data_IF_363453690878
#
_entry.id   IF_363453690878
#
_cell.length_a   1.000
_cell.length_b   1.000
_cell.length_c   1.000
_cell.angle_alpha   90.00
_cell.angle_beta   90.00
_cell.angle_gamma   90.00
#
_symmetry.space_group_name_H-M   'P 1'
#
loop_
_entity.id
_entity.type
_entity.pdbx_description
1 polymer ?
#
# COMPACT_ATOMS: atom_id res chain seq x y z
N UNK A 1 44.17 -1.45 51.42
CA UNK A 1 43.00 -1.07 51.98
C UNK A 1 41.53 -2.07 51.75
N UNK A 2 41.18 -2.24 52.78
CA UNK A 2 40.07 -3.81 52.52
C UNK A 2 38.87 -3.38 52.83
N UNK A 3 37.72 -4.13 53.07
CA UNK A 3 36.19 -4.38 53.34
C UNK A 3 35.89 -4.27 51.98
N UNK A 4 35.08 -5.02 51.48
CA UNK A 4 33.92 -6.39 51.73
C UNK A 4 32.76 -6.40 52.54
N UNK A 5 31.74 -7.04 51.50
CA UNK A 5 30.64 -7.90 52.13
C UNK A 5 29.23 -7.20 51.93
N UNK A 6 28.53 -8.01 51.26
CA UNK A 6 26.70 -8.59 50.95
C UNK A 6 26.50 -8.30 50.08
N UNK A 7 25.90 -8.57 49.02
CA UNK A 7 24.96 -9.77 49.18
C UNK A 7 23.61 -9.94 49.17
N UNK A 8 23.12 -10.20 48.06
CA UNK A 8 21.46 -10.98 47.71
C UNK A 8 21.48 -11.28 46.30
N UNK A 9 21.03 -12.70 46.35
CA UNK A 9 20.70 -13.34 45.32
C UNK A 9 19.25 -13.44 45.38
N UNK A 10 18.53 -12.70 44.43
CA UNK A 10 17.33 -13.07 44.17
C UNK A 10 16.65 -14.73 43.01
N UNK A 11 16.53 -15.40 43.69
CA UNK A 11 16.08 -16.75 42.47
C UNK A 11 14.16 -16.73 42.80
N UNK A 12 13.67 -16.59 41.75
CA UNK A 12 12.23 -16.48 40.76
C UNK A 12 12.59 -17.91 40.36
N UNK A 13 11.21 -18.94 41.30
CA UNK A 13 10.83 -19.98 40.77
C UNK A 13 10.12 -20.29 39.64
N UNK A 14 10.20 -20.63 38.63
CA UNK A 14 9.31 -20.72 37.59
C UNK A 14 8.25 -21.96 37.80
N UNK A 15 7.08 -21.50 37.84
CA UNK A 15 5.93 -22.55 37.95
C UNK A 15 5.31 -22.17 37.05
N UNK A 16 5.08 -23.43 36.65
CA UNK A 16 4.62 -23.53 34.79
C UNK A 16 3.17 -23.43 35.36
N UNK A 17 2.25 -22.96 34.28
CA UNK A 17 1.10 -22.58 34.51
C UNK A 17 0.60 -23.13 33.42
N UNK A 18 0.03 -24.47 33.26
CA UNK A 18 -1.08 -25.04 32.29
C UNK A 18 -2.10 -24.24 31.52
N UNK A 19 -1.98 -23.49 30.60
CA UNK A 19 -3.26 -23.11 29.55
C UNK A 19 -3.17 -23.89 28.65
N UNK A 20 -4.75 -24.39 28.93
CA UNK A 20 -5.33 -25.33 28.09
C UNK A 20 -5.24 -24.83 26.80
N UNK A 21 -4.74 -25.61 25.65
CA UNK A 21 -4.63 -25.11 23.95
C UNK A 21 -6.19 -25.91 24.20
N UNK A 22 -7.22 -24.38 23.59
CA UNK A 22 -8.68 -25.07 22.86
C UNK A 22 -7.69 -24.96 21.55
N UNK A 23 -7.63 -25.41 20.48
CA UNK A 23 -7.95 -26.47 19.17
C UNK A 23 -7.23 -25.27 18.17
N UNK A 24 -6.05 -25.56 18.12
CA UNK A 24 -4.96 -25.08 16.56
C UNK A 24 -5.41 -26.01 15.77
N UNK A 25 -6.35 -25.50 14.69
CA UNK A 25 -6.31 -26.77 13.63
C UNK A 25 -5.31 -26.84 12.85
N UNK A 26 -4.58 -27.25 12.69
CA UNK A 26 -3.11 -27.32 12.03
C UNK A 26 -3.92 -28.11 10.70
N UNK A 27 -3.81 -27.45 10.08
CA UNK A 27 -4.41 -28.13 8.52
C UNK A 27 -2.74 -28.83 7.92
N UNK A 28 -2.20 -29.42 7.97
CA UNK A 28 -1.16 -30.05 7.73
C UNK A 28 -2.00 -30.10 6.06
N UNK A 29 -2.11 -29.85 5.49
CA UNK A 29 -1.81 -30.01 3.74
C UNK A 29 -0.74 -29.70 3.22
N UNK A 30 -0.43 -31.01 2.53
CA UNK A 30 0.60 -31.22 1.51
C UNK A 30 0.96 -30.09 0.18
N UNK A 31 2.21 -29.51 0.32
CA UNK A 31 2.06 -28.58 -0.48
C UNK A 31 2.31 -29.13 -2.29
N UNK A 32 0.78 -29.10 -2.56
CA UNK A 32 0.65 -29.26 -3.78
C UNK A 32 1.45 -27.86 -4.34
N UNK A 33 2.38 -27.93 -5.26
CA UNK A 33 2.92 -26.51 -6.08
C UNK A 33 1.82 -27.23 -7.24
N UNK A 34 1.01 -26.03 -7.43
CA UNK A 34 0.26 -25.74 -8.08
C UNK A 34 0.28 -24.40 -9.15
N UNK A 35 1.63 -24.49 -9.94
CA UNK A 35 1.93 -22.99 -10.63
C UNK A 35 0.95 -23.77 -11.99
N UNK A 36 -0.43 -24.25 -11.86
CA UNK A 36 -0.61 -25.19 -13.37
C UNK A 36 -2.78 -24.46 -12.90
N UNK A 37 -3.03 -23.30 -12.96
CA UNK A 37 -4.12 -22.64 -12.99
C UNK A 37 -3.95 -21.81 -13.71
N UNK A 38 -4.05 -21.31 -14.74
CA UNK A 38 -4.00 -20.50 -15.64
C UNK A 38 -5.22 -19.52 -16.17
N UNK A 39 -6.05 -19.56 -15.07
CA UNK A 39 -7.29 -18.57 -15.18
C UNK A 39 -6.89 -17.51 -14.17
N UNK A 40 -6.71 -16.39 -15.15
CA UNK A 40 -6.98 -15.00 -14.58
C UNK A 40 -7.57 -14.89 -12.86
N UNK A 41 -6.81 -14.83 -11.69
CA UNK A 41 -7.85 -14.78 -10.94
C UNK A 41 -8.40 -13.45 -10.53
N UNK A 42 -8.22 -12.20 -11.51
CA UNK A 42 -9.18 -11.36 -11.61
C UNK A 42 -10.72 -11.26 -12.28
N UNK A 43 -10.70 -13.15 -13.51
CA UNK A 43 -11.84 -12.98 -14.12
C UNK A 43 -12.24 -14.19 -13.04
N UNK A 44 -11.91 -14.93 -12.03
CA UNK A 44 -12.58 -15.38 -10.82
C UNK A 44 -13.19 -14.79 -10.44
N UNK A 45 -12.46 -13.55 -9.57
CA UNK A 45 -13.32 -12.91 -8.68
C UNK A 45 -14.65 -12.47 -9.10
N UNK A 46 -14.61 -11.92 -10.55
CA UNK A 46 -16.04 -11.20 -11.04
C UNK A 46 -16.85 -12.14 -11.38
N UNK A 47 -16.22 -13.55 -11.76
CA UNK A 47 -17.06 -14.75 -11.75
C UNK A 47 -17.97 -15.08 -10.37
N UNK A 48 -16.91 -15.16 -9.29
CA UNK A 48 -17.85 -14.54 -7.85
C UNK A 48 -18.75 -13.55 -7.44
N UNK A 49 -18.43 -12.60 -7.88
CA UNK A 49 -19.65 -11.66 -7.91
C UNK A 49 -20.65 -11.51 -8.69
N UNK A 50 -21.07 -12.29 -9.96
CA UNK A 50 -21.95 -12.93 -10.62
C UNK A 50 -22.65 -13.85 -10.65
N UNK A 51 -22.25 -14.72 -9.37
CA UNK A 51 -22.82 -15.78 -8.49
C UNK A 51 -23.78 -15.44 -7.95
N UNK A 52 -23.20 -14.21 -6.82
CA UNK A 52 -23.54 -13.15 -6.19
C UNK A 52 -25.11 -12.49 -6.57
N UNK A 53 -24.36 -11.57 -7.81
CA UNK A 53 -25.38 -11.06 -8.50
C UNK A 53 -25.32 -11.03 -9.97
N UNK A 54 -26.44 -12.02 -10.81
CA UNK A 54 -26.13 -11.98 -11.68
C UNK A 54 -26.77 -10.90 -12.92
N UNK A 55 -26.49 -9.54 -12.36
CA UNK A 55 -26.41 -8.15 -13.29
C UNK A 55 -25.00 -7.73 -12.72
N UNK A 56 -24.14 -8.49 -12.12
CA UNK A 56 -23.25 -7.75 -11.27
C UNK A 56 -22.06 -6.64 -12.76
N UNK A 57 -21.64 -7.68 -14.08
CA UNK A 57 -21.06 -6.49 -14.92
C UNK A 57 -21.64 -5.56 -15.95
N UNK A 58 -23.03 -5.42 -16.21
CA UNK A 58 -23.52 -4.44 -16.49
C UNK A 58 -24.25 -3.34 -15.18
N UNK A 59 -24.02 -3.35 -14.06
CA UNK A 59 -24.44 -2.43 -12.72
C UNK A 59 -22.95 -1.87 -12.63
N UNK A 60 -21.67 -2.31 -12.60
CA UNK A 60 -20.51 -2.46 -12.19
C UNK A 60 -20.27 -1.41 -13.70
N UNK A 61 -20.79 -1.89 -14.84
CA UNK A 61 -20.30 -0.76 -15.93
C UNK A 61 -20.55 0.51 -15.94
N UNK A 62 -22.31 0.77 -15.58
CA UNK A 62 -23.29 2.01 -14.95
C UNK A 62 -22.48 3.00 -14.29
N UNK A 63 -21.80 1.92 -13.32
CA UNK A 63 -21.45 2.95 -12.12
C UNK A 63 -20.11 3.58 -12.17
N UNK A 64 -18.94 2.41 -13.06
CA UNK A 64 -17.65 3.24 -13.41
C UNK A 64 -17.75 3.96 -14.51
N UNK A 65 -18.98 4.11 -15.37
CA UNK A 65 -18.90 5.12 -16.36
C UNK A 65 -19.12 6.53 -15.34
N UNK A 66 -19.85 6.45 -14.53
CA UNK A 66 -20.75 7.32 -13.77
C UNK A 66 -19.48 8.17 -12.88
N UNK A 67 -18.96 6.73 -12.23
CA UNK A 67 -17.35 6.91 -11.28
C UNK A 67 -16.51 8.34 -12.34
N UNK A 68 -16.27 7.41 -13.68
CA UNK A 68 -14.94 7.81 -14.32
C UNK A 68 -15.41 9.62 -15.02
N UNK A 69 -16.79 9.62 -15.12
CA UNK A 69 -17.12 11.16 -15.12
C UNK A 69 -16.96 11.92 -14.16
N UNK A 70 -16.98 11.63 -13.02
CA UNK A 70 -16.65 12.20 -11.53
C UNK A 70 -15.16 12.47 -12.03
N UNK A 71 -14.44 11.64 -11.60
CA UNK A 71 -12.72 11.79 -11.72
C UNK A 71 -12.01 12.38 -12.45
N UNK A 72 -12.87 12.92 -13.84
CA UNK A 72 -12.58 13.50 -14.66
C UNK A 72 -12.91 15.01 -14.98
N UNK A 73 -13.92 15.42 -13.76
CA UNK A 73 -14.30 16.54 -13.47
C UNK A 73 -13.36 16.77 -11.68
N UNK A 74 -13.16 16.06 -11.43
CA UNK A 74 -12.46 16.64 -9.93
C UNK A 74 -11.13 16.67 -10.98
N UNK A 75 -10.02 15.68 -11.69
CA UNK A 75 -8.74 16.50 -12.32
C UNK A 75 -9.11 17.87 -12.82
N UNK A 76 -9.70 18.03 -13.89
CA UNK A 76 -10.45 19.46 -14.49
C UNK A 76 -10.38 20.76 -13.33
N UNK A 77 -10.51 19.86 -12.47
CA UNK A 77 -10.72 21.39 -11.14
C UNK A 77 -10.11 21.34 -9.99
N UNK A 78 -8.96 19.82 -10.07
CA UNK A 78 -7.64 20.70 -9.71
C UNK A 78 -6.81 21.01 -10.12
N UNK A 79 -6.67 20.82 -11.63
CA UNK A 79 -5.68 21.30 -12.64
C UNK A 79 -6.17 23.03 -12.79
N UNK A 80 -7.22 23.41 -12.39
CA UNK A 80 -7.23 24.64 -12.46
C UNK A 80 -7.24 25.47 -10.12
N UNK A 81 -6.68 24.49 -10.03
CA UNK A 81 -5.63 24.83 -8.56
C UNK A 81 -6.83 24.98 -7.76
N UNK A 82 -8.58 23.89 -7.51
CA UNK A 82 -8.90 23.77 -6.45
C UNK A 82 -8.27 22.22 -5.71
N UNK A 83 -8.59 22.42 -4.65
CA UNK A 83 -7.98 21.15 -4.07
C UNK A 83 -8.94 19.93 -3.96
N UNK A 84 -10.44 20.42 -4.01
CA UNK A 84 -11.64 19.29 -3.56
C UNK A 84 -10.94 17.79 -2.72
N UNK A 85 -10.34 18.18 -1.68
CA UNK A 85 -10.22 16.93 -0.55
C UNK A 85 -10.94 16.14 -0.37
N UNK A 86 -12.16 16.88 0.00
CA UNK A 86 -13.42 15.92 0.69
C UNK A 86 -14.42 15.13 -0.70
N UNK A 87 -14.08 15.62 -1.69
CA UNK A 87 -14.68 15.07 -3.04
C UNK A 87 -13.37 13.94 -3.84
N UNK A 88 -12.27 14.19 -3.23
CA UNK A 88 -11.36 13.09 -3.15
C UNK A 88 -11.59 12.05 -2.82
N UNK A 89 -11.45 12.22 -1.27
CA UNK A 89 -11.74 11.60 -0.19
C UNK A 89 -12.84 10.15 -0.79
N UNK A 90 -14.04 10.71 -0.86
CA UNK A 90 -15.54 10.38 -1.31
C UNK A 90 -14.90 9.73 -2.40
N UNK A 91 -14.63 10.13 -3.64
CA UNK A 91 -13.99 9.30 -4.90
C UNK A 91 -13.64 7.88 -4.58
N UNK A 92 -12.73 7.85 -3.64
CA UNK A 92 -11.67 7.31 -3.46
C UNK A 92 -12.33 5.79 -2.40
N UNK A 93 -13.42 6.29 -1.67
CA UNK A 93 -14.30 5.66 -1.24
C UNK A 93 -15.42 4.96 -2.40
N UNK A 94 -15.87 5.49 -3.32
CA UNK A 94 -16.84 5.14 -4.46
C UNK A 94 -15.65 4.37 -5.00
N UNK A 95 -14.51 4.03 -4.93
CA UNK A 95 -13.68 3.66 -6.08
C UNK A 95 -13.38 2.23 -5.65
N UNK A 96 -13.54 2.08 -4.01
CA UNK A 96 -13.66 0.73 -2.97
C UNK A 96 -15.02 0.52 -3.40
N UNK A 97 -15.43 1.07 -3.34
CA UNK A 97 -17.46 -0.13 -3.48
C UNK A 97 -17.48 -0.54 -4.74
N UNK A 98 -17.38 0.37 -5.62
CA UNK A 98 -16.86 -0.33 -6.78
C UNK A 98 -16.04 -1.59 -7.12
N UNK A 99 -14.91 -1.41 -6.67
CA UNK A 99 -13.91 -2.47 -7.13
C UNK A 99 -14.04 -3.51 -6.17
N UNK A 100 -14.69 -3.36 -4.70
CA UNK A 100 -14.92 -4.89 -3.74
C UNK A 100 -16.04 -5.15 -3.28
N UNK A 101 -16.85 -4.32 -3.94
CA UNK A 101 -18.42 -4.76 -2.94
C UNK A 101 -19.61 -4.74 -4.56
N UNK A 102 -20.59 -5.38 -4.50
CA UNK A 102 -21.77 -5.72 -4.84
C UNK A 102 -22.87 -4.71 -4.10
N UNK A 103 -22.01 -3.89 -3.62
CA UNK A 103 -23.36 -2.71 -2.68
C UNK A 103 -23.68 -1.67 -3.39
N UNK A 104 -24.39 -1.80 -4.07
CA UNK A 104 -25.07 -0.62 -5.27
C UNK A 104 -25.66 0.79 -4.53
N UNK A 105 -26.34 0.41 -3.62
CA UNK A 105 -26.65 1.19 -2.98
C UNK A 105 -25.81 2.43 -2.01
N UNK A 106 -25.45 2.05 -1.27
CA UNK A 106 -24.13 2.49 -1.05
C UNK A 106 -23.13 3.29 -2.14
N UNK A 107 -22.76 2.70 -3.14
CA UNK A 107 -22.41 3.43 -3.79
C UNK A 107 -22.95 4.07 -4.96
N UNK A 108 -24.38 4.09 -5.10
CA UNK A 108 -24.87 5.36 -5.78
C UNK A 108 -24.78 6.55 -4.59
N UNK A 109 -25.43 5.94 -3.43
CA UNK A 109 -25.59 7.59 -2.30
C UNK A 109 -24.04 8.49 -2.44
N UNK A 110 -23.04 7.66 -2.62
CA UNK A 110 -21.31 7.94 -2.32
C UNK A 110 -21.36 8.60 -3.51
N UNK A 111 -22.19 8.23 -4.99
CA UNK A 111 -21.51 8.80 -6.31
C UNK A 111 -22.35 10.05 -6.26
N UNK A 112 -23.72 10.48 -5.39
CA UNK A 112 -24.84 11.55 -5.32
C UNK A 112 -24.46 12.40 -4.66
N UNK A 113 -23.30 12.20 -3.12
CA UNK A 113 -22.62 12.89 -2.60
C UNK A 113 -21.01 13.48 -3.07
N UNK A 114 -20.63 12.40 -4.04
CA UNK A 114 -19.84 13.58 -4.73
C UNK A 114 -20.30 14.76 -5.47
N UNK A 115 -21.16 13.99 -6.84
CA UNK A 115 -21.73 15.41 -7.25
C UNK A 115 -22.08 16.45 -6.33
N UNK A 116 -22.86 16.61 -5.22
CA UNK A 116 -23.12 17.59 -4.30
C UNK A 116 -21.92 18.21 -3.87
N UNK A 117 -21.03 17.37 -3.39
CA UNK A 117 -19.48 18.03 -3.00
C UNK A 117 -18.55 18.89 -4.09
N UNK A 118 -19.19 18.59 -5.13
CA UNK A 118 -18.18 19.50 -6.50
C UNK A 118 -18.78 20.70 -6.83
N UNK A 119 -19.78 20.66 -6.21
CA UNK A 119 -20.69 22.61 -6.04
C UNK A 119 -20.09 23.03 -4.90
N UNK A 120 -19.42 22.95 -3.81
CA UNK A 120 -18.45 23.42 -3.12
C UNK A 120 -17.07 23.40 -3.23
N UNK A 121 -16.44 24.40 -3.60
CA UNK A 121 -14.98 24.34 -3.65
C UNK A 121 -13.89 24.49 -2.36
N UNK A 122 -14.58 25.27 -1.58
CA UNK A 122 -13.85 25.28 -0.14
C UNK A 122 -13.95 24.43 0.47
N UNK A 123 -12.86 23.15 0.72
CA UNK A 123 -12.90 21.50 1.14
C UNK A 123 -12.07 22.15 1.97
N UNK A 124 -11.08 22.85 2.54
CA UNK A 124 -10.31 22.62 3.10
C UNK A 124 -10.36 21.59 4.67
N UNK A 125 -11.69 22.07 5.09
CA UNK A 125 -12.05 21.45 6.51
C UNK A 125 -11.72 20.12 6.33
N UNK A 126 -11.80 19.29 5.35
CA UNK A 126 -11.16 17.72 5.16
C UNK A 126 -9.82 17.45 5.49
N UNK A 127 -8.96 17.92 5.14
CA UNK A 127 -7.49 17.88 6.10
C UNK A 127 -7.51 18.27 6.75
N UNK A 128 -8.81 18.83 8.17
CA UNK A 128 -8.31 18.98 9.29
C UNK A 128 -8.29 17.38 10.10
N UNK A 129 -7.77 17.67 11.75
CA UNK A 129 -8.22 16.35 12.32
C UNK A 129 -9.31 16.72 13.28
N UNK A 130 -10.30 15.05 13.32
CA UNK A 130 -11.62 15.39 13.46
C UNK A 130 -11.75 15.91 15.52
N UNK A 131 -12.20 16.36 16.11
CA UNK A 131 -12.60 16.52 17.25
C UNK A 131 -13.19 15.83 18.24
N UNK A 132 -13.85 14.70 17.65
CA UNK A 132 -14.71 14.13 17.73
C UNK A 132 -13.97 12.97 18.47
N UNK A 133 -13.33 11.71 17.28
CA UNK A 133 -12.01 10.62 17.42
C UNK A 133 -11.01 11.32 17.25
N UNK A 134 -10.56 12.23 16.85
CA UNK A 134 -9.48 12.33 16.31
C UNK A 134 -8.75 11.92 15.05
N UNK A 135 -9.48 11.20 14.17
CA UNK A 135 -9.24 10.68 13.16
C UNK A 135 -8.78 11.75 11.54
N UNK A 136 -8.07 11.33 10.87
CA UNK A 136 -8.63 12.29 9.50
C UNK A 136 -8.71 11.38 8.80
N UNK A 137 -9.66 12.26 7.17
CA UNK A 137 -10.17 11.73 6.37
C UNK A 137 -11.60 11.48 6.68
N UNK A 138 -12.25 12.81 7.21
CA UNK A 138 -13.53 13.61 7.39
C UNK A 138 -14.51 13.17 6.41
N UNK A 139 -14.37 12.88 4.70
CA UNK A 139 -15.45 12.75 4.39
C UNK A 139 -15.40 10.94 4.15
N UNK A 140 -14.34 10.34 4.41
CA UNK A 140 -14.62 8.73 4.38
C UNK A 140 -15.74 8.52 5.41
N UNK A 141 -16.81 7.61 5.19
CA UNK A 141 -17.61 6.88 5.71
C UNK A 141 -16.82 5.33 6.37
N UNK A 142 -16.21 4.74 5.16
CA UNK A 142 -15.39 3.74 6.00
C UNK A 142 -14.14 3.91 7.21
N UNK A 143 -14.00 3.09 7.95
CA UNK A 143 -13.50 3.40 9.44
C UNK A 143 -11.71 2.93 8.82
N UNK A 144 -11.57 1.93 7.72
CA UNK A 144 -10.26 1.90 7.70
C UNK A 144 -9.70 2.39 6.47
N UNK A 145 -10.48 3.34 6.00
CA UNK A 145 -9.80 4.27 5.16
C UNK A 145 -9.56 5.74 5.73
N UNK A 146 -9.94 5.85 6.84
CA UNK A 146 -9.96 6.77 7.87
C UNK A 146 -8.24 6.31 8.70
N UNK A 147 -8.65 5.33 8.91
CA UNK A 147 -6.99 4.51 9.26
C UNK A 147 -6.19 5.16 8.59
N UNK A 148 -6.21 4.87 7.49
CA UNK A 148 -4.92 5.11 6.17
C UNK A 148 -4.64 6.38 6.02
N UNK A 149 -5.89 7.39 5.89
CA UNK A 149 -5.44 8.67 5.81
C UNK A 149 -4.99 8.99 7.52
N UNK A 150 -5.15 9.03 8.65
CA UNK A 150 -4.13 9.02 9.52
C UNK A 150 -3.20 8.74 9.61
N UNK A 151 -2.54 7.48 9.33
CA UNK A 151 -1.42 7.19 9.04
C UNK A 151 -0.74 8.41 8.02
N UNK A 152 -1.46 8.53 7.01
CA UNK A 152 -0.67 9.16 6.59
C UNK A 152 -0.43 10.91 6.90
N UNK A 153 -1.47 11.60 7.70
CA UNK A 153 -1.38 12.64 8.09
C UNK A 153 -0.48 12.58 9.56
N UNK A 154 -0.18 11.27 10.08
CA UNK A 154 0.86 11.43 10.98
C UNK A 154 2.26 11.06 10.63
N UNK A 155 2.42 10.52 9.66
CA UNK A 155 3.92 11.04 8.51
C UNK A 155 3.93 12.49 8.26
N UNK A 156 3.06 12.92 7.86
CA UNK A 156 3.60 14.09 7.47
C UNK A 156 3.88 14.99 8.87
N UNK A 157 3.03 14.65 9.88
CA UNK A 157 3.42 15.61 11.27
C UNK A 157 4.72 14.84 11.71
N UNK A 158 4.77 13.86 11.57
CA UNK A 158 6.19 13.48 12.57
C UNK A 158 7.53 14.09 11.27
N UNK A 159 7.46 14.21 10.14
CA UNK A 159 8.41 14.90 9.19
C UNK A 159 8.53 16.51 9.61
N UNK A 160 7.43 17.24 10.14
CA UNK A 160 7.08 18.60 10.38
C UNK A 160 8.05 18.79 11.70
N UNK A 161 7.90 17.31 12.88
CA UNK A 161 8.24 17.88 14.13
C UNK A 161 6.98 18.23 14.75
N UNK A 162 5.58 18.26 14.40
CA UNK A 162 4.20 18.68 15.22
C UNK A 162 3.72 17.80 15.61
N UNK A 163 3.01 18.02 16.74
CA UNK A 163 1.98 16.64 17.43
C UNK A 163 1.13 16.61 16.88
N UNK A 164 -0.23 15.81 16.80
CA UNK A 164 -1.66 15.87 16.34
C UNK A 164 -2.17 16.49 17.30
N UNK A 165 -3.51 17.36 17.01
CA UNK A 165 -4.30 18.26 17.90
C UNK A 165 -5.05 17.64 18.80
N UNK A 166 -5.70 16.74 18.19
CA UNK A 166 -6.80 16.04 19.08
C UNK A 166 -6.12 14.22 19.09
N UNK A 167 -7.07 13.53 20.70
CA UNK A 167 -6.81 12.46 20.68
C UNK A 167 -7.27 11.47 19.77
N UNK A 168 -6.79 10.17 19.50
CA UNK A 168 -7.05 8.98 18.47
C UNK A 168 -8.17 7.99 19.57
N UNK A 169 -9.63 7.64 19.29
CA UNK A 169 -9.68 6.65 19.58
C UNK A 169 -10.33 5.89 18.63
N UNK A 170 -9.35 4.56 18.68
CA UNK A 170 -9.41 3.87 17.70
C UNK A 170 -10.81 2.55 17.62
N UNK A 171 -11.52 2.00 16.90
CA UNK A 171 -12.55 0.78 16.95
C UNK A 171 -11.55 -0.49 17.63
N UNK A 172 -10.36 -0.53 17.00
CA UNK A 172 -9.41 -1.84 17.52
C UNK A 172 -8.55 -1.10 18.90
N UNK A 173 -9.16 -1.58 20.19
CA UNK A 173 -7.72 -0.87 21.50
C UNK A 173 -7.25 -2.11 21.70
N UNK A 174 -7.44 -3.70 21.65
CA UNK A 174 -6.47 -4.81 21.64
C UNK A 174 -5.98 -5.56 20.30
N UNK A 175 -4.63 -6.44 21.04
CA UNK A 175 -4.19 -7.14 19.93
C UNK A 175 -5.26 -7.95 19.71
N UNK A 176 -5.89 -8.64 20.45
CA UNK A 176 -6.92 -9.77 20.23
C UNK A 176 -8.02 -9.09 19.19
N UNK A 177 -8.36 -7.67 19.44
CA UNK A 177 -9.34 -7.33 18.44
C UNK A 177 -8.59 -7.31 17.06
N UNK A 178 -7.75 -6.72 16.71
CA UNK A 178 -6.95 -6.84 15.50
C UNK A 178 -6.55 -8.08 15.00
N UNK A 179 -6.24 -9.30 15.60
CA UNK A 179 -6.29 -10.08 14.79
C UNK A 179 -7.72 -10.54 14.51
N UNK A 180 -8.32 -11.07 15.49
CA UNK A 180 -10.25 -11.41 14.62
C UNK A 180 -10.15 -10.55 14.03
N UNK A 181 -9.89 -9.15 13.50
CA UNK A 181 -10.41 -8.08 12.89
C UNK A 181 -10.04 -8.59 11.11
N UNK A 182 -8.61 -9.13 10.98
CA UNK A 182 -7.78 -9.00 10.17
C UNK A 182 -8.09 -10.51 9.54
N UNK A 183 -8.07 -11.64 10.70
CA UNK A 183 -8.20 -13.01 10.14
C UNK A 183 -9.82 -12.80 9.55
N UNK A 184 -11.19 -12.08 10.16
CA UNK A 184 -12.30 -12.07 9.39
C UNK A 184 -12.45 -11.41 7.92
N UNK A 185 -10.92 -10.70 7.82
CA UNK A 185 -11.07 -9.88 6.40
C UNK A 185 -9.96 -11.14 5.26
N UNK A 186 -9.44 -11.92 5.94
CA UNK A 186 -8.16 -12.71 5.33
C UNK A 186 -8.95 -13.75 4.25
N UNK A 187 -10.37 -14.19 4.60
CA UNK A 187 -11.07 -15.48 3.23
C UNK A 187 -12.34 -14.41 2.84
N UNK A 188 -12.30 -14.20 1.52
CA UNK A 188 -14.06 -13.41 1.16
C UNK A 188 -14.51 -14.62 0.46
N UNK A 189 -15.76 -14.50 1.16
CA UNK A 189 -16.52 -15.57 0.86
C UNK A 189 -17.69 -14.65 -0.57
N UNK A 190 -17.48 -14.40 -1.49
CA UNK A 190 -17.72 -13.37 -2.53
C UNK A 190 -19.28 -13.77 -3.24
N UNK A 191 -19.36 -15.10 -3.10
CA UNK A 191 -20.48 -15.40 -3.69
C UNK A 191 -21.83 -15.27 -2.86
N UNK A 192 -21.48 -15.56 -1.58
CA UNK A 192 -22.38 -15.09 -0.41
C UNK A 192 -22.67 -14.08 0.37
N UNK A 193 -21.71 -13.08 0.12
CA UNK A 193 -21.30 -12.32 0.37
C UNK A 193 -21.27 -10.61 -0.29
N UNK A 194 -20.98 -10.86 -1.61
CA UNK A 194 -21.06 -9.80 -2.49
C UNK A 194 -19.81 -8.60 -2.20
N UNK A 195 -19.12 -9.18 -1.18
CA UNK A 195 -17.72 -8.60 -0.67
C UNK A 195 -16.27 -9.17 -0.90
N UNK A 196 -15.43 -8.20 -1.14
CA UNK A 196 -14.43 -9.00 -1.77
C UNK A 196 -13.32 -8.02 -0.35
N UNK A 197 -13.00 -8.54 0.54
CA UNK A 197 -12.02 -8.27 1.90
C UNK A 197 -10.93 -7.74 1.52
N UNK A 198 -10.29 -7.78 0.25
CA UNK A 198 -8.91 -7.20 -0.02
C UNK A 198 -8.40 -5.99 0.08
N UNK A 199 -9.42 -5.31 -0.55
CA UNK A 199 -8.96 -3.78 -0.18
C UNK A 199 -9.09 -3.46 0.99
N UNK A 200 -9.91 -3.82 1.99
CA UNK A 200 -10.01 -3.65 3.25
C UNK A 200 -8.75 -3.86 4.02
N UNK A 201 -8.59 -5.87 3.88
CA UNK A 201 -7.29 -6.30 4.68
C UNK A 201 -5.84 -5.87 4.07
N UNK A 202 -5.82 -4.96 2.80
CA UNK A 202 -4.52 -4.29 2.12
C UNK A 202 -4.52 -3.71 2.98
N UNK A 203 -5.47 -2.14 3.60
CA UNK A 203 -5.50 -1.17 3.95
C UNK A 203 -5.03 -1.05 5.48
N UNK A 204 -5.73 -2.01 6.56
CA UNK A 204 -5.64 -2.11 7.75
C UNK A 204 -4.12 -2.60 7.60
N UNK A 205 -3.44 -3.56 6.75
CA UNK A 205 -2.35 -4.35 6.89
C UNK A 205 -1.09 -3.56 6.48
N UNK A 206 -1.10 -2.89 6.00
CA UNK A 206 -0.41 -1.63 5.17
C UNK A 206 -0.36 -0.44 6.57
N UNK A 207 -1.45 0.01 6.42
CA UNK A 207 -1.53 1.25 7.91
C UNK A 207 -0.84 0.54 9.12
N UNK A 208 -1.12 -0.44 9.50
CA UNK A 208 -0.55 -1.45 10.72
C UNK A 208 0.68 -1.87 10.72
N UNK A 209 1.03 -1.83 9.72
CA UNK A 209 2.59 -2.77 9.16
C UNK A 209 3.75 -1.19 9.36
N UNK A 210 3.07 0.14 8.57
CA UNK A 210 3.94 0.96 8.71
C UNK A 210 4.03 1.74 10.09
N UNK A 211 2.81 1.38 11.09
CA UNK A 211 3.16 1.70 12.50
C UNK A 211 4.21 0.55 13.03
N UNK A 212 3.68 -0.61 12.65
CA UNK A 212 4.85 -1.59 13.49
C UNK A 212 6.11 -1.59 13.30
N UNK A 213 6.46 -0.98 11.95
CA UNK A 213 8.16 -1.02 11.71
C UNK A 213 8.77 0.55 11.94
N UNK A 214 8.05 1.50 11.53
CA UNK A 214 8.47 2.95 11.42
C UNK A 214 8.51 3.14 13.18
N UNK A 215 9.80 3.46 13.22
CA UNK A 215 9.89 3.98 14.81
C UNK A 215 10.17 5.53 15.14
N UNK A 216 10.06 6.11 14.05
CA UNK A 216 9.81 7.44 14.52
C UNK A 216 8.29 7.70 14.52
N UNK A 217 7.13 6.95 13.71
CA UNK A 217 6.05 6.83 14.00
C UNK A 217 5.21 6.00 15.40
N UNK A 218 6.10 5.48 16.19
CA UNK A 218 6.00 4.58 17.22
C UNK A 218 6.37 5.88 18.14
N UNK A 219 7.53 6.87 18.36
CA UNK A 219 7.65 7.60 19.35
C UNK A 219 6.42 8.67 18.78
N UNK A 220 5.97 8.80 17.72
CA UNK A 220 4.51 9.63 17.69
C UNK A 220 3.24 9.09 18.37
N UNK A 221 3.21 7.68 17.92
CA UNK A 221 1.93 7.12 18.75
C UNK A 221 2.16 6.68 20.15
N UNK A 222 3.38 6.76 20.46
CA UNK A 222 3.70 6.28 22.02
C UNK A 222 3.78 8.01 22.73
N UNK A 223 4.11 8.80 22.10
CA UNK A 223 4.63 10.37 22.98
C UNK A 223 3.42 11.25 22.51
N UNK A 224 3.14 11.19 21.46
CA UNK A 224 1.95 12.14 20.81
C UNK A 224 0.75 12.17 20.59
N UNK A 225 0.03 10.72 20.40
CA UNK A 225 -1.22 10.39 20.87
C UNK A 225 -1.51 10.09 22.49
N UNK A 226 -1.93 11.24 22.78
CA UNK A 226 -3.01 10.91 24.44
C UNK A 226 -3.95 10.24 23.90
N UNK A 227 -3.37 8.87 23.60
CA UNK A 227 -3.96 7.79 23.81
C UNK A 227 -5.23 7.84 24.75
N UNK A 228 -6.22 6.81 24.52
CA UNK A 228 -6.55 6.36 26.00
C UNK A 228 -5.65 5.59 26.75
N UNK A 229 -5.25 5.83 27.56
CA UNK A 229 -3.77 5.29 28.41
C UNK A 229 -4.06 3.62 28.60
N UNK A 230 -5.08 3.49 28.25
CA UNK A 230 -5.60 1.90 27.95
C UNK A 230 -5.16 0.71 26.79
N UNK A 231 -4.57 1.77 25.99
CA UNK A 231 -3.94 1.25 24.19
C UNK A 231 -2.49 0.69 24.83
N UNK A 232 -2.30 -0.92 24.99
CA UNK A 232 -1.09 -1.32 25.00
C UNK A 232 -0.52 -1.47 23.39
N UNK A 233 0.71 -0.86 22.49
CA UNK A 233 0.99 -0.97 21.12
C UNK A 233 2.15 -1.42 21.09
N UNK A 234 2.45 -2.00 22.16
CA UNK A 234 3.14 -3.36 21.67
C UNK A 234 3.02 -4.70 21.59
N UNK A 235 1.90 -4.68 22.33
CA UNK A 235 1.14 -5.99 22.14
C UNK A 235 0.41 -5.83 20.98
N UNK A 236 -0.03 -4.76 20.14
CA UNK A 236 -0.78 -4.05 18.80
C UNK A 236 -0.10 -4.57 17.83
N UNK A 237 1.32 -4.71 18.05
CA UNK A 237 2.20 -4.85 17.46
C UNK A 237 2.67 -6.03 17.16
N UNK A 238 3.19 -6.67 18.45
CA UNK A 238 3.11 -8.25 18.41
C UNK A 238 1.98 -8.72 17.75
N UNK A 239 0.35 -8.00 17.90
CA UNK A 239 -0.23 -9.06 17.26
C UNK A 239 -0.50 -8.88 15.25
N UNK A 240 -0.05 -7.30 15.11
CA UNK A 240 0.00 -7.30 13.94
C UNK A 240 1.25 -8.35 13.44
N UNK A 241 2.14 -8.28 13.71
CA UNK A 241 3.53 -9.13 13.28
C UNK A 241 3.04 -10.69 13.35
N UNK A 242 2.42 -11.17 14.04
CA UNK A 242 1.55 -12.42 14.72
C UNK A 242 0.84 -12.45 13.65
N UNK A 243 0.02 -11.81 12.80
CA UNK A 243 -0.89 -11.97 11.65
C UNK A 243 -0.45 -11.80 10.22
N UNK A 244 0.99 -11.17 10.36
CA UNK A 244 2.05 -10.77 8.75
C UNK A 244 2.54 -12.01 8.69
N UNK A 245 3.16 -12.70 9.82
CA UNK A 245 4.32 -14.14 9.29
C UNK A 245 2.88 -15.01 9.41
N UNK A 246 1.88 -15.40 10.05
CA UNK A 246 1.24 -16.36 9.84
C UNK A 246 0.12 -16.21 8.66
N UNK A 247 0.31 -15.23 8.26
CA UNK A 247 -0.85 -15.49 6.62
C UNK A 247 0.01 -14.88 5.23
N UNK A 248 1.65 -15.24 5.79
CA UNK A 248 2.36 -15.76 4.56
C UNK A 248 2.41 -16.81 4.09
N UNK A 249 1.98 -17.13 2.95
CA UNK A 249 1.59 -18.70 1.75
C UNK A 249 3.28 -18.98 1.64
N UNK A 250 3.63 -19.80 1.79
CA UNK A 250 4.88 -20.59 2.53
C UNK A 250 5.13 -21.11 0.85
N UNK A 251 4.03 -21.46 -0.33
CA UNK A 251 4.76 -22.10 -1.51
C UNK A 251 4.95 -21.17 -2.26
N UNK A 252 4.73 -20.04 -2.29
CA UNK A 252 4.64 -18.51 -3.39
C UNK A 252 5.29 -17.61 -2.15
N UNK A 253 5.70 -17.78 -0.96
CA UNK A 253 5.99 -16.67 -0.19
C UNK A 253 5.61 -15.02 -0.07
N UNK A 254 4.46 -15.23 -0.69
CA UNK A 254 3.14 -14.07 -0.88
C UNK A 254 2.54 -13.95 0.16
N UNK A 255 2.19 -12.25 0.38
CA UNK A 255 1.01 -11.81 0.96
C UNK A 255 -0.34 -11.93 -0.20
N UNK A 256 -1.37 -12.19 0.48
CA UNK A 256 -2.76 -11.76 -0.66
C UNK A 256 -4.21 -12.01 0.37
N UNK A 257 -5.14 -12.08 -0.40
CA UNK A 257 -6.27 -12.31 0.03
C UNK A 257 -6.44 -13.44 -0.21
N UNK A 258 -7.19 -14.57 0.38
CA UNK A 258 -7.46 -15.79 0.21
C UNK A 258 -9.54 -15.60 -0.27
N UNK A 259 -9.65 -16.41 -1.20
CA UNK A 259 -11.36 -16.97 -1.48
C UNK A 259 -11.67 -18.16 -1.26
N UNK A 260 -12.51 -17.97 -0.95
CA UNK A 260 -14.08 -19.32 -0.80
C UNK A 260 -14.08 -19.50 -2.48
N UNK A 261 -13.66 -20.52 -3.24
CA UNK A 261 -13.92 -20.28 -4.65
C UNK A 261 -14.56 -22.49 -4.50
N UNK A 262 -15.52 -22.29 -5.04
CA UNK A 262 -15.99 -23.71 -5.60
C UNK A 262 -16.16 -24.52 -4.17
N UNK A 263 -16.23 -24.20 -3.13
CA UNK A 263 -16.56 -24.70 -1.75
C UNK A 263 -14.71 -24.70 -1.43
N UNK A 264 -13.74 -24.34 -2.02
CA UNK A 264 -12.29 -24.21 -1.34
C UNK A 264 -11.42 -23.19 -1.21
N UNK A 265 -10.71 -22.83 -0.15
CA UNK A 265 -10.08 -21.65 0.14
C UNK A 265 -8.88 -21.70 -1.06
N UNK A 266 -8.55 -20.66 -2.05
CA UNK A 266 -7.78 -20.42 -2.37
C UNK A 266 -6.78 -19.10 -2.69
N UNK A 267 -5.89 -19.08 -2.07
CA UNK A 267 -4.90 -17.87 -1.59
C UNK A 267 -4.36 -17.63 -3.44
N UNK A 268 -4.09 -15.90 -2.97
CA UNK A 268 -3.57 -15.28 -3.89
C UNK A 268 -2.19 -15.17 -3.55
N UNK A 269 -1.06 -14.97 -4.44
CA UNK A 269 0.15 -13.56 -4.86
C UNK A 269 -0.10 -12.49 -5.13
N UNK A 270 -0.79 -11.81 -4.01
CA UNK A 270 -0.52 -10.16 -4.53
C UNK A 270 0.05 -9.21 -4.11
N UNK A 271 0.77 -8.14 -4.80
CA UNK A 271 1.97 -7.80 -5.44
C UNK A 271 2.29 -6.61 -4.57
N UNK A 272 0.46 -5.81 -4.28
CA UNK A 272 1.08 -4.89 -3.61
C UNK A 272 0.43 -5.16 -2.13
N UNK A 273 0.32 -6.04 -1.22
CA UNK A 273 0.42 -6.27 -0.45
C UNK A 273 1.56 -6.81 0.04
N UNK A 274 2.22 -7.88 -1.06
CA UNK A 274 3.71 -8.05 -0.32
C UNK A 274 4.69 -7.02 -0.54
N UNK A 275 4.52 -6.45 -1.84
CA UNK A 275 5.08 -4.75 -1.28
C UNK A 275 5.46 -3.79 -0.38
N UNK A 276 4.41 -3.99 0.47
CA UNK A 276 3.87 -3.15 1.21
C UNK A 276 4.52 -3.85 2.97
N UNK A 277 5.01 -4.73 2.92
CA UNK A 277 5.14 -5.88 3.89
C UNK A 277 6.68 -5.60 4.09
N UNK A 278 7.22 -5.99 2.73
CA UNK A 278 8.83 -6.04 2.34
C UNK A 278 9.09 -5.00 2.92
N UNK A 279 8.76 -3.72 2.03
CA UNK A 279 8.94 -2.39 2.79
C UNK A 279 8.99 -2.19 3.19
N UNK A 280 7.77 -2.12 4.62
CA UNK A 280 7.65 -1.06 6.08
C UNK A 280 8.74 -2.59 6.95
N UNK A 281 8.61 -3.83 6.88
CA UNK A 281 9.72 -4.53 7.52
C UNK A 281 11.56 -4.48 7.34
N UNK A 282 11.39 -3.47 6.06
CA UNK A 282 12.77 -3.35 5.54
C UNK A 282 13.47 -4.58 4.69
N UNK A 283 12.66 -5.14 4.84
CA UNK A 283 13.11 -6.81 3.89
C UNK A 283 13.45 -8.17 4.78
N UNK A 284 13.03 -7.61 6.26
CA UNK A 284 12.89 -8.65 7.45
C UNK A 284 11.69 -9.17 7.08
N UNK A 285 11.82 -11.04 6.32
CA UNK A 285 10.92 -11.37 5.78
C UNK A 285 11.40 -12.52 5.82
N UNK A 286 10.51 -14.01 5.42
CA UNK A 286 10.91 -15.08 5.74
C UNK A 286 10.47 -15.64 3.87
N UNK A 287 10.90 -16.47 3.23
CA UNK A 287 10.75 -17.49 1.93
C UNK A 287 11.40 -16.22 0.92
N UNK A 288 12.32 -15.51 1.46
CA UNK A 288 12.95 -15.01 0.02
C UNK A 288 13.02 -15.63 -1.15
N UNK A 289 13.61 -16.94 -1.00
CA UNK A 289 13.62 -18.01 -2.44
C UNK A 289 12.32 -17.82 -3.20
N UNK A 290 11.07 -18.23 -2.70
CA UNK A 290 9.65 -18.14 -3.26
C UNK A 290 9.29 -17.08 -3.68
N UNK A 291 9.61 -15.67 -2.85
CA UNK A 291 8.91 -14.77 -3.36
C UNK A 291 9.69 -14.02 -4.84
N UNK A 292 10.97 -14.15 -4.71
CA UNK A 292 11.64 -14.07 -5.80
C UNK A 292 10.98 -14.86 -7.31
N UNK A 293 11.02 -16.10 -7.63
CA UNK A 293 10.55 -16.92 -8.25
C UNK A 293 9.33 -16.29 -8.29
N UNK A 294 8.25 -16.11 -7.30
CA UNK A 294 6.68 -15.71 -7.63
C UNK A 294 6.61 -14.45 -8.29
N UNK A 295 7.56 -13.56 -7.82
CA UNK A 295 7.65 -11.54 -8.47
C UNK A 295 7.91 -12.03 -10.22
N UNK A 296 9.33 -13.00 -10.68
CA UNK A 296 9.59 -13.07 -11.66
C UNK A 296 8.45 -14.06 -12.54
N UNK A 297 7.68 -15.15 -12.06
CA UNK A 297 6.39 -15.26 -12.51
C UNK A 297 5.83 -14.49 -12.94
N UNK A 298 5.15 -13.67 -12.02
CA UNK A 298 3.91 -13.11 -12.07
C UNK A 298 3.85 -11.83 -13.19
N UNK A 299 5.54 -11.68 -14.04
CA UNK A 299 5.37 -10.67 -14.24
C UNK A 299 4.41 -10.14 -15.71
N UNK A 300 3.86 -11.23 -16.53
CA UNK A 300 2.85 -11.39 -17.51
C UNK A 300 1.37 -10.89 -17.17
N UNK A 301 1.24 -11.43 -15.78
CA UNK A 301 -0.30 -11.32 -14.85
C UNK A 301 -0.83 -9.89 -14.95
N UNK A 302 -2.44 -9.48 -14.43
CA UNK A 302 -2.81 -8.68 -14.41
C UNK A 302 -2.73 -8.43 -12.80
N UNK A 303 -2.59 -7.22 -12.35
CA UNK A 303 -2.44 -6.58 -11.33
C UNK A 303 -3.62 -6.67 -10.62
N UNK A 304 -4.29 -6.89 -9.50
CA UNK A 304 -3.08 -7.51 -8.40
C UNK A 304 -2.17 -8.30 -8.22
N UNK A 305 -2.69 -9.82 -8.56
CA UNK A 305 -1.87 -10.89 -8.78
C UNK A 305 -0.61 -10.64 -9.67
N UNK A 306 -0.24 -9.67 -10.41
CA UNK A 306 1.05 -9.29 -11.49
C UNK A 306 1.68 -8.21 -11.93
N UNK A 307 2.19 -7.76 -12.40
CA UNK A 307 2.69 -6.46 -12.67
C UNK A 307 1.97 -5.61 -13.28
N UNK A 308 0.91 -6.12 -14.68
CA UNK A 308 0.41 -4.88 -15.81
C UNK A 308 -0.72 -4.92 -14.98
N UNK A 309 -1.20 -3.20 -15.08
CA UNK A 309 -2.43 -2.61 -15.54
C UNK A 309 -3.33 -2.71 -16.61
N UNK A 310 -4.15 -3.41 -17.77
CA UNK A 310 -4.94 -3.59 -18.90
C UNK A 310 -3.83 -3.97 -19.52
N UNK A 311 -2.99 -4.78 -19.52
CA UNK A 311 -2.17 -5.37 -20.22
C UNK A 311 -0.97 -4.31 -20.51
N UNK A 312 -0.50 -3.42 -20.00
CA UNK A 312 0.46 -2.55 -19.32
C UNK A 312 1.03 -2.42 -18.45
N UNK A 313 2.77 -1.84 -18.69
CA UNK A 313 3.16 -1.18 -16.42
C UNK A 313 2.59 -0.27 -16.71
N UNK A 314 2.75 0.35 -15.84
CA UNK A 314 3.07 1.78 -15.08
C UNK A 314 3.84 1.66 -13.90
N UNK A 315 4.15 3.22 -13.59
CA UNK A 315 5.44 3.07 -12.35
C UNK A 315 5.07 2.81 -11.01
N UNK A 316 3.71 2.99 -11.12
CA UNK A 316 3.57 2.35 -9.43
C UNK A 316 4.02 0.48 -9.08
N UNK A 317 3.26 -0.34 -10.18
CA UNK A 317 3.57 -1.16 -9.92
C UNK A 317 4.84 -1.79 -10.41
N UNK A 318 5.88 -1.13 -11.10
CA UNK A 318 6.99 -1.22 -11.30
C UNK A 318 8.11 -0.79 -10.00
N UNK A 319 7.12 0.12 -9.09
CA UNK A 319 8.20 0.64 -8.45
C UNK A 319 7.70 -0.51 -6.75
N UNK A 320 6.99 -1.37 -6.77
CA UNK A 320 6.68 -2.20 -6.54
C UNK A 320 7.50 -3.38 -6.58
N UNK A 321 7.24 -3.75 -7.56
CA UNK A 321 8.69 -4.67 -8.31
C UNK A 321 10.09 -4.47 -7.72
N UNK A 322 10.28 -3.17 -8.18
CA UNK A 322 12.10 -2.66 -8.00
C UNK A 322 12.35 -3.11 -6.53
N UNK A 323 11.09 -2.38 -5.63
CA UNK A 323 11.53 -2.55 -4.19
C UNK A 323 11.68 -4.31 -3.65
N UNK A 324 10.58 -4.90 -4.05
CA UNK A 324 10.98 -6.41 -4.01
C UNK A 324 12.25 -6.73 -4.53
N UNK A 325 12.66 -6.46 -5.43
CA UNK A 325 13.98 -6.92 -6.16
C UNK A 325 15.21 -6.09 -5.48
N UNK A 326 14.81 -5.13 -4.82
CA UNK A 326 16.21 -4.08 -4.25
C UNK A 326 16.37 -5.36 -2.80
N UNK A 327 15.49 -5.46 -2.24
CA UNK A 327 15.15 -6.04 -0.75
C UNK A 327 15.75 -7.62 -0.98
N UNK A 328 15.49 -8.28 -1.85
CA UNK A 328 15.36 -9.55 -2.46
C UNK A 328 16.84 -9.86 -3.27
N UNK A 329 17.66 -8.75 -3.21
CA UNK A 329 18.59 -8.92 -4.23
C UNK A 329 19.68 -10.02 -3.98
N UNK A 330 20.14 -9.69 -2.34
CA UNK A 330 21.49 -10.58 -1.47
C UNK A 330 20.98 -12.20 -1.72
N UNK A 331 19.12 -12.33 -1.62
CA UNK A 331 18.88 -13.64 -1.53
C UNK A 331 18.91 -14.62 -2.97
N UNK A 332 18.85 -13.56 -4.27
CA UNK A 332 18.96 -14.00 -5.81
C UNK A 332 19.98 -14.50 -5.61
N UNK A 333 20.00 -16.24 -6.71
CA UNK A 333 20.99 -16.90 -7.13
C UNK A 333 21.44 -16.05 -8.48
N UNK A 334 22.57 -16.31 -9.36
CA UNK A 334 23.17 -15.29 -10.20
C UNK A 334 22.29 -15.58 -11.36
N UNK A 335 21.20 -16.44 -11.52
CA UNK A 335 20.51 -16.74 -12.87
C UNK A 335 19.10 -15.27 -12.64
N UNK A 336 18.83 -15.41 -11.26
CA UNK A 336 17.62 -14.28 -11.04
C UNK A 336 18.18 -13.25 -11.22
N UNK A 337 19.25 -12.74 -10.51
CA UNK A 337 19.97 -11.61 -10.33
C UNK A 337 20.28 -11.38 -12.17
N UNK A 338 20.86 -12.30 -13.15
CA UNK A 338 20.61 -11.80 -14.52
C UNK A 338 19.34 -11.39 -14.87
N UNK A 339 18.36 -12.21 -14.66
CA UNK A 339 16.60 -11.96 -15.38
C UNK A 339 16.77 -10.57 -14.37
N UNK A 340 16.67 -10.48 -12.97
CA UNK A 340 16.32 -9.05 -12.69
C UNK A 340 16.60 -8.07 -13.46
N UNK A 341 17.93 -8.24 -13.57
CA UNK A 341 19.05 -6.97 -13.87
C UNK A 341 18.11 -6.74 -15.67
N UNK A 342 18.21 -7.17 -16.47
CA UNK A 342 17.27 -7.19 -17.50
C UNK A 342 15.92 -7.08 -17.10
N UNK A 343 15.15 -7.48 -16.62
CA UNK A 343 13.50 -6.67 -16.05
C UNK A 343 13.71 -5.49 -15.60
N UNK A 344 15.04 -4.86 -15.01
CA UNK A 344 14.78 -3.32 -14.24
C UNK A 344 15.39 -2.55 -15.72
N UNK A 345 16.65 -2.81 -16.74
CA UNK A 345 16.98 -2.42 -17.64
C UNK A 345 15.42 -2.11 -18.37
N UNK A 346 14.83 -2.90 -18.53
CA UNK A 346 13.50 -2.73 -19.28
C UNK A 346 12.36 -1.47 -18.60
N UNK A 347 12.03 -1.69 -17.13
CA UNK A 347 11.65 -1.06 -16.71
C UNK A 347 11.92 0.74 -16.29
N UNK A 348 13.41 1.04 -16.49
CA UNK A 348 13.41 1.88 -17.06
C UNK A 348 13.48 2.50 -17.87
N UNK A 349 13.80 2.08 -19.11
CA UNK A 349 13.87 2.02 -20.69
C UNK A 349 11.69 2.50 -20.73
N UNK A 350 11.03 1.64 -20.06
CA UNK A 350 9.74 1.76 -20.30
C UNK A 350 8.98 3.00 -19.30
N UNK A 351 9.68 3.28 -18.13
CA UNK A 351 8.82 4.46 -17.45
C UNK A 351 9.28 5.92 -18.51
N UNK A 352 10.32 5.89 -18.50
CA UNK A 352 11.00 7.08 -18.88
C UNK A 352 10.34 7.22 -20.48
N UNK A 353 10.28 6.43 -20.93
CA UNK A 353 10.02 6.58 -22.88
C UNK A 353 8.24 6.80 -22.73
N UNK A 354 7.16 5.73 -21.70
CA UNK A 354 5.74 5.94 -21.87
C UNK A 354 5.41 6.91 -20.97
N UNK A 355 6.17 7.56 -19.60
CA UNK A 355 5.31 8.31 -18.69
C UNK A 355 6.10 9.72 -18.44
N UNK A 356 7.37 9.47 -18.65
CA UNK A 356 8.04 10.90 -18.49
C UNK A 356 7.93 11.95 -19.98
N UNK A 357 7.58 12.88 -20.37
CA UNK A 357 7.68 14.21 -21.21
C UNK A 357 8.82 14.90 -21.48
N UNK A 358 9.22 15.39 -22.02
CA UNK A 358 10.66 15.89 -22.53
C UNK A 358 10.77 17.35 -21.59
N UNK A 359 9.78 17.78 -20.93
CA UNK A 359 9.79 18.88 -20.17
C UNK A 359 9.86 18.87 -18.65
N UNK A 360 9.75 17.27 -17.88
CA UNK A 360 9.73 17.22 -17.08
C UNK A 360 8.28 16.47 -16.56
N UNK A 361 7.27 17.08 -17.16
CA UNK A 361 6.16 16.36 -16.74
C UNK A 361 5.48 15.29 -16.63
N UNK A 362 4.51 14.72 -16.16
CA UNK A 362 4.18 12.89 -16.17
C UNK A 362 3.15 13.19 -16.75
N UNK A 363 2.87 12.08 -17.89
CA UNK A 363 1.41 11.64 -18.39
C UNK A 363 0.53 11.15 -17.37
N UNK A 364 -0.76 11.58 -17.33
CA UNK A 364 -1.22 11.06 -16.61
C UNK A 364 -1.98 9.75 -16.80
N UNK A 365 -2.44 8.97 -16.22
CA UNK A 365 -3.22 7.43 -16.66
C UNK A 365 -4.62 7.27 -15.92
N UNK A 366 -5.32 8.58 -16.33
CA UNK A 366 -7.00 8.66 -15.61
C UNK A 366 -7.29 6.97 -15.15
N UNK A 367 -6.77 6.08 -15.89
CA UNK A 367 -7.43 4.56 -15.56
C UNK A 367 -6.61 3.92 -14.78
N UNK A 368 -5.58 4.57 -13.96
CA UNK A 368 -4.66 3.72 -13.08
C UNK A 368 -4.77 4.97 -11.42
N UNK A 369 -4.07 5.67 -11.99
CA UNK A 369 -3.54 7.03 -10.86
C UNK A 369 -4.83 7.01 -10.12
N UNK A 370 -4.58 7.66 -8.60
CA UNK A 370 -4.93 8.41 -7.71
C UNK A 370 -5.37 9.79 -7.96
N UNK A 371 -4.08 10.15 -8.29
CA UNK A 371 -4.44 11.42 -8.45
C UNK A 371 -3.30 12.00 -9.35
N UNK A 372 -2.88 13.12 -9.81
CA UNK A 372 -1.94 13.99 -10.87
C UNK A 372 -0.63 14.14 -10.17
N UNK A 373 -0.36 14.05 -8.49
CA UNK A 373 0.57 14.01 -7.45
C UNK A 373 1.11 12.61 -7.54
N UNK A 374 0.02 11.57 -7.63
CA UNK A 374 1.00 9.85 -7.90
C UNK A 374 1.83 9.72 -8.99
N UNK A 375 1.39 10.45 -10.11
CA UNK A 375 2.48 10.05 -11.63
C UNK A 375 3.47 10.89 -11.06
N UNK A 376 3.55 11.53 -10.49
CA UNK A 376 5.14 12.10 -9.83
C UNK A 376 5.49 11.43 -8.70
N UNK A 377 4.71 10.95 -7.93
CA UNK A 377 5.36 10.20 -6.62
C UNK A 377 5.88 8.77 -7.13
N UNK A 378 5.36 7.97 -7.76
CA UNK A 378 5.78 6.91 -8.30
C UNK A 378 6.94 6.86 -9.42
N UNK A 379 6.45 7.80 -10.20
CA UNK A 379 7.92 8.10 -11.31
C UNK A 379 9.17 8.05 -10.78
N UNK A 380 8.66 9.30 -9.51
CA UNK A 380 10.20 9.73 -9.05
C UNK A 380 10.80 8.83 -7.94
N UNK A 381 9.61 7.77 -7.23
CA UNK A 381 10.04 6.67 -6.45
C UNK A 381 10.84 5.59 -6.88
N UNK A 382 10.25 5.03 -8.15
CA UNK A 382 10.77 3.83 -9.28
C UNK A 382 12.33 4.92 -9.62
N UNK A 383 12.39 5.66 -10.22
CA UNK A 383 13.60 6.25 -10.24
C UNK A 383 15.03 6.51 -9.58
N UNK A 384 14.06 6.25 -8.14
CA UNK A 384 15.19 6.46 -6.86
C UNK A 384 15.30 5.20 -6.84
N UNK A 385 14.50 4.12 -6.28
CA UNK A 385 15.03 2.89 -5.66
C UNK A 385 15.51 2.27 -6.88
N UNK A 386 15.54 2.19 -8.14
CA UNK A 386 16.55 1.65 -9.19
C UNK A 386 17.86 2.59 -9.10
N UNK A 387 18.06 3.54 -8.76
CA UNK A 387 19.68 4.47 -8.07
C UNK A 387 20.09 5.36 -9.52
N UNK A 388 18.53 5.90 -10.21
CA UNK A 388 18.73 6.37 -11.85
C UNK A 388 19.43 7.49 -11.03
N UNK A 389 18.98 7.84 -10.11
CA UNK A 389 19.82 9.23 -9.70
C UNK A 389 21.25 9.15 -9.48
N UNK A 390 21.35 8.45 -8.82
CA UNK A 390 23.04 7.92 -7.70
C UNK A 390 23.01 6.76 -8.31
N UNK A 391 24.44 6.53 -9.03
CA UNK A 391 25.00 5.43 -9.34
C UNK A 391 25.32 4.60 -7.75
N UNK A 392 25.68 5.57 -6.81
CA UNK A 392 26.45 4.26 -5.69
C UNK A 392 25.16 3.81 -5.21
N UNK A 393 23.77 4.40 -5.96
CA UNK A 393 22.70 3.11 -4.79
C UNK A 393 22.02 2.51 -5.46
N UNK A 394 22.75 2.10 -6.33
CA UNK A 394 21.94 1.31 -7.74
C UNK A 394 22.42 0.09 -7.15
N UNK A 395 21.94 -1.16 -6.52
CA UNK A 395 21.87 -2.56 -5.98
C UNK A 395 22.11 -3.45 -7.17
N UNK A 396 21.49 -3.32 -8.47
CA UNK A 396 21.83 -4.53 -9.68
C UNK A 396 22.48 -4.17 -10.66
N UNK A 397 23.40 -3.06 -10.73
CA UNK A 397 24.52 -3.19 -11.42
C UNK A 397 25.49 -2.07 -11.25
N UNK A 398 27.12 -2.22 -11.86
CA UNK A 398 28.08 -1.17 -11.54
C UNK A 398 28.16 -0.73 -12.83
N UNK A 399 27.70 -0.97 -13.72
CA UNK A 399 27.73 -0.67 -15.25
C UNK A 399 26.83 0.89 -15.05
N UNK A 400 27.56 1.84 -15.71
CA UNK A 400 26.95 3.12 -17.02
C UNK A 400 25.68 2.69 -17.07
N UNK A 401 24.43 3.85 -17.16
CA UNK A 401 23.39 3.72 -17.57
C UNK A 401 23.68 4.06 -19.22
N UNK A 402 23.02 3.14 -20.22
CA UNK A 402 23.24 3.17 -21.59
C UNK A 402 22.58 5.29 -22.03
N UNK A 403 23.91 5.39 -23.00
CA UNK A 403 23.50 6.72 -23.34
C UNK A 403 22.21 7.88 -23.69
N UNK A 404 21.36 6.84 -23.91
CA UNK A 404 19.60 7.07 -24.08
C UNK A 404 19.32 7.71 -22.94
N UNK A 405 19.81 7.11 -21.65
CA UNK A 405 19.54 7.48 -20.16
C UNK A 405 20.16 7.95 -19.22
N UNK A 406 21.92 8.28 -19.73
CA UNK A 406 22.59 9.20 -18.72
C UNK A 406 22.50 10.53 -19.40
N UNK A 407 22.54 11.46 -18.73
CA UNK A 407 22.86 12.73 -18.49
C UNK A 407 22.04 13.36 -18.88
N UNK A 408 20.36 12.84 -18.83
CA UNK A 408 19.25 13.82 -18.52
C UNK A 408 19.33 14.32 -17.60
N UNK A 409 18.91 15.52 -18.26
CA UNK A 409 18.13 16.83 -16.98
C UNK A 409 17.04 16.14 -15.90
N UNK A 410 16.62 14.99 -16.52
CA UNK A 410 14.80 14.71 -16.17
C UNK A 410 15.03 15.02 -14.43
N UNK A 411 16.00 15.05 -13.51
CA UNK A 411 15.56 15.08 -12.15
C UNK A 411 15.37 16.49 -11.69
N UNK A 412 16.02 17.36 -12.35
CA UNK A 412 15.89 18.78 -12.29
C UNK A 412 14.67 19.12 -12.99
N UNK A 413 14.25 18.87 -14.33
CA UNK A 413 12.90 19.29 -14.41
C UNK A 413 11.64 19.05 -13.86
N UNK A 414 12.00 17.47 -13.62
CA UNK A 414 10.67 17.17 -12.54
C UNK A 414 10.92 17.94 -11.43
N UNK A 415 11.93 18.35 -10.90
CA UNK A 415 11.88 18.95 -9.46
C UNK A 415 11.39 20.24 -9.80
N UNK A 416 11.84 21.03 -10.52
CA UNK A 416 11.21 22.26 -11.41
C UNK A 416 9.42 22.37 -11.56
N UNK A 417 9.25 21.15 -12.27
CA UNK A 417 8.09 21.13 -12.00
C UNK A 417 7.07 20.53 -10.81
N UNK A 418 7.52 20.00 -9.83
CA UNK A 418 6.39 19.53 -8.64
C UNK A 418 6.86 21.14 -7.82
N UNK A 419 7.67 21.64 -8.09
CA UNK A 419 7.50 22.76 -7.16
C UNK A 419 6.51 23.96 -7.87
N UNK A 420 6.51 24.10 -9.59
CA UNK A 420 5.26 24.59 -10.19
C UNK A 420 4.14 24.37 -9.83
N UNK A 421 3.47 22.81 -9.75
CA UNK A 421 2.17 22.94 -9.71
C UNK A 421 2.07 22.94 -7.78
N UNK A 422 3.07 23.25 -6.92
CA UNK A 422 2.90 23.11 -5.79
C UNK A 422 1.77 22.23 -4.72
N UNK A 423 1.88 20.75 -5.54
CA UNK A 423 0.87 19.61 -5.00
C UNK A 423 0.52 19.99 -3.51
N UNK A 424 -0.63 20.07 -3.23
CA UNK A 424 -0.80 19.99 -1.45
C UNK A 424 -1.24 18.64 -1.48
N UNK A 425 -0.32 17.56 -0.20
CA UNK A 425 0.02 16.39 0.10
C UNK A 425 0.74 15.28 -0.01
N UNK A 426 0.40 14.37 0.87
CA UNK A 426 1.70 13.51 0.91
C UNK A 426 3.19 13.31 -0.26
N UNK A 427 1.97 13.08 -1.49
CA UNK A 427 2.20 12.77 -2.54
C UNK A 427 3.06 13.60 -3.08
N UNK A 428 3.33 14.41 -3.32
CA UNK A 428 4.10 16.07 -4.24
C UNK A 428 5.43 16.30 -3.17
N UNK A 429 4.62 16.49 -1.27
CA UNK A 429 5.87 16.57 -0.59
C UNK A 429 7.11 15.64 -0.58
N UNK A 430 6.92 14.16 -0.77
CA UNK A 430 7.16 13.24 -0.72
C UNK A 430 8.05 12.36 -1.95
N UNK A 431 7.69 13.18 -3.30
CA UNK A 431 8.12 13.13 -4.51
C UNK A 431 9.40 14.60 -4.33
N UNK A 432 8.79 15.75 -3.62
CA UNK A 432 9.87 16.48 -4.13
C UNK A 432 11.12 16.22 -2.61
N UNK A 433 11.11 15.86 -1.55
CA UNK A 433 11.90 15.35 -0.41
C UNK A 433 12.55 14.24 -1.55
N UNK A 434 12.23 13.37 -2.13
CA UNK A 434 13.77 12.34 -2.80
C UNK A 434 14.08 12.82 -4.04
N UNK A 435 13.76 14.03 -4.93
CA UNK A 435 14.09 15.01 -5.68
C UNK A 435 15.39 15.99 -5.11
N UNK A 436 14.84 16.52 -4.23
CA UNK A 436 16.12 17.39 -3.11
C UNK A 436 16.71 16.52 -2.60
N UNK A 437 16.86 15.45 -2.09
CA UNK A 437 18.20 14.27 -1.34
C UNK A 437 18.88 13.92 -2.81
N UNK A 438 18.53 14.27 -3.90
CA UNK A 438 18.68 13.44 -5.07
C UNK A 438 20.01 14.40 -6.03
N UNK A 439 19.13 15.81 -6.32
CA UNK A 439 19.72 16.62 -7.33
C UNK A 439 19.85 18.28 -6.26
N UNK A 440 20.97 17.78 -5.77
CA UNK A 440 21.63 19.55 -5.35
C UNK A 440 21.41 20.39 -6.02
N UNK A 441 22.36 20.36 -6.71
CA UNK A 441 22.31 21.21 -7.95
C UNK A 441 21.88 20.98 -9.50
N UNK A 442 21.18 21.89 -9.48
CA UNK A 442 19.97 22.10 -11.11
C UNK A 442 20.58 23.11 -11.61
N UNK A 443 21.04 23.65 -13.06
CA UNK A 443 21.16 24.24 -13.35
C UNK A 443 20.44 25.21 -13.57
N UNK A 444 20.44 26.54 -13.42
CA UNK A 444 19.33 27.60 -13.74
C UNK A 444 18.66 27.81 -14.94
#
# INVERSE_FOLDING_TARGET
>A
MAHSLCGRRIVAGFRPTLLALAGVVIFSGSPSAAFADTVDMRDVVVREFEAFDPNYRERRQQYAERLGALAARIAAEQAAGNTLQCSEQMYLEAKWLLGYTANWDALKDKLDRIERSLQDKTQDFATEQSPVDGFWGLCYDQWFMRVGATATAFGLLTSQGQPPRYRLRPRLTTGRDLINYLQGLLISDIENTGIDHRGELSSVMTSYSTAAYKRDLQDVLAGFVALDENIDWDAMREAAWFFIHGSQDIGTGYWGAWYVIDGKIRKTADLSMTFHVVRYSKGEVDHWPQIIRTTLAIKDDPYPFGWRSGGKFNNHNLYDVATIFKFGWPHMSEEERRTARDEIRQMLRWSIGNTLNPDGTYRHDPGYGDSYADEYYFGVSLLDVLGYWKPAERFWTDDPLEPALAGRADCCLIKQRVKAYGFEGWAGAAALEKLERSCNVCPA
#
